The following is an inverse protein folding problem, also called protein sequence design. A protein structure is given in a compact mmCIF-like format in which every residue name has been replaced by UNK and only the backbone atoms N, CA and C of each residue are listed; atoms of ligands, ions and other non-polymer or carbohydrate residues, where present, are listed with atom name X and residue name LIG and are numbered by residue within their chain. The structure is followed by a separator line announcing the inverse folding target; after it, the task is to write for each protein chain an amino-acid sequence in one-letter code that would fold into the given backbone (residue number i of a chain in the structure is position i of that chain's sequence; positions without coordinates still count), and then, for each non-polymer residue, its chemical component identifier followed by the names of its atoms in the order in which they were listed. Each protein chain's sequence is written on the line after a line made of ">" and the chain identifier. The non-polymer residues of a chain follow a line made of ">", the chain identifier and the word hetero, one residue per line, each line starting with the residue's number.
data_IF_916908031686
#
_entry.id   IF_916908031686
#
_cell.length_a   1.000
_cell.length_b   1.000
_cell.length_c   1.000
_cell.angle_alpha   90.00
_cell.angle_beta   90.00
_cell.angle_gamma   90.00
#
_symmetry.space_group_name_H-M   'P 1'
#
loop_
_entity.id
_entity.type
_entity.pdbx_description
1 polymer ?
#
# COMPACT_ATOMS: atom_id res chain seq x y z
N UNK A 1 40.73 19.62 -11.10
CA UNK A 1 39.49 19.88 -11.47
C UNK A 1 38.81 19.04 -10.96
N UNK A 2 37.88 18.55 -9.83
CA UNK A 2 37.00 17.74 -9.19
C UNK A 2 35.55 18.06 -9.95
N UNK A 3 35.49 17.22 -11.18
CA UNK A 3 33.74 17.30 -11.38
C UNK A 3 33.17 16.72 -10.72
N UNK A 4 32.56 17.27 -9.60
CA UNK A 4 31.38 16.84 -8.69
C UNK A 4 30.58 16.39 -9.46
N UNK A 5 30.07 14.82 -9.25
CA UNK A 5 28.87 13.92 -9.77
C UNK A 5 27.87 14.82 -9.20
N UNK A 6 26.91 15.79 -9.60
CA UNK A 6 25.65 15.85 -9.41
C UNK A 6 24.54 14.19 -9.63
N UNK A 7 24.28 14.00 -8.02
CA UNK A 7 24.14 12.98 -7.80
C UNK A 7 22.28 13.03 -8.26
N UNK A 8 22.22 13.05 -9.56
CA UNK A 8 20.36 12.94 -9.78
C UNK A 8 19.99 12.33 -8.85
N UNK A 9 19.01 12.97 -8.11
CA UNK A 9 18.11 12.22 -6.91
C UNK A 9 17.63 11.78 -8.39
N UNK A 10 16.97 10.16 -7.78
CA UNK A 10 15.76 9.27 -8.51
C UNK A 10 14.87 9.84 -7.47
N UNK A 11 13.54 9.74 -7.94
CA UNK A 11 12.21 10.02 -7.49
C UNK A 11 11.37 8.72 -8.00
N UNK A 12 10.62 8.17 -7.63
CA UNK A 12 9.25 7.05 -7.64
C UNK A 12 8.12 7.32 -7.24
N UNK A 13 7.28 7.02 -8.26
CA UNK A 13 5.62 7.14 -8.01
C UNK A 13 5.16 6.17 -7.62
N UNK A 14 4.60 6.45 -6.63
CA UNK A 14 4.00 5.03 -5.61
C UNK A 14 2.37 5.86 -5.12
N UNK A 15 1.50 4.52 -5.72
CA UNK A 15 -0.15 4.59 -5.21
C UNK A 15 -0.36 4.10 -4.02
N UNK A 16 -0.92 5.16 -2.76
CA UNK A 16 -1.36 4.93 -2.13
C UNK A 16 -2.29 4.85 -1.56
N UNK A 17 -3.17 3.68 -1.64
CA UNK A 17 -4.66 3.51 -1.45
C UNK A 17 -5.19 2.97 0.20
N UNK A 18 -4.21 2.79 1.40
CA UNK A 18 -4.32 2.45 2.76
C UNK A 18 -4.61 3.30 3.63
N UNK A 19 -3.54 2.59 5.02
CA UNK A 19 -3.37 3.91 6.16
C UNK A 19 -1.88 4.56 5.84
N UNK A 20 -1.88 4.88 4.46
CA UNK A 20 -0.41 5.42 4.55
C UNK A 20 -0.95 7.01 3.90
N UNK A 21 -2.40 7.33 3.49
CA UNK A 21 -2.79 8.22 2.99
C UNK A 21 -2.87 9.06 3.65
N UNK A 22 -3.06 10.84 3.59
CA UNK A 22 -4.05 11.79 4.50
C UNK A 22 -5.02 11.53 5.17
N UNK A 23 -4.89 12.02 6.69
CA UNK A 23 -5.51 11.53 7.58
C UNK A 23 -6.17 10.17 8.30
N UNK A 24 -4.91 8.96 7.18
CA UNK A 24 -5.00 8.04 7.99
C UNK A 24 -3.85 7.68 8.68
N UNK A 25 -4.28 6.47 9.65
CA UNK A 25 -2.88 6.27 10.85
C UNK A 25 -1.73 6.24 10.66
N UNK A 26 -1.14 5.92 9.47
CA UNK A 26 0.17 5.72 8.98
C UNK A 26 0.53 7.00 8.44
N UNK A 27 0.05 8.24 8.23
CA UNK A 27 0.56 8.60 6.70
C UNK A 27 1.89 9.59 7.81
N UNK A 28 1.87 9.81 9.08
CA UNK A 28 3.10 10.53 9.54
C UNK A 28 4.09 10.03 9.39
N UNK A 29 4.62 8.61 8.81
CA UNK A 29 5.77 7.74 8.18
C UNK A 29 5.93 8.36 6.93
N UNK A 30 5.36 9.05 6.15
CA UNK A 30 5.42 9.60 4.77
C UNK A 30 5.93 11.50 5.13
N UNK A 31 5.82 11.64 6.27
CA UNK A 31 5.73 13.06 6.65
C UNK A 31 7.56 13.50 7.80
N UNK A 32 7.87 12.16 7.95
CA UNK A 32 8.96 12.03 8.52
C UNK A 32 10.28 12.16 8.21
N UNK A 33 11.01 13.27 8.04
CA UNK A 33 11.44 13.69 6.85
C UNK A 33 13.14 12.59 6.97
N UNK A 34 13.33 11.78 8.52
CA UNK A 34 14.13 11.32 8.44
C UNK A 34 13.95 9.71 7.69
N UNK A 35 12.55 9.50 7.14
CA UNK A 35 12.46 8.28 6.46
C UNK A 35 12.68 8.62 5.00
N UNK A 36 13.21 10.09 4.50
CA UNK A 36 13.03 10.33 3.17
C UNK A 36 12.31 11.23 2.19
N UNK A 37 12.27 11.74 1.08
CA UNK A 37 11.31 12.73 0.71
C UNK A 37 10.61 11.90 0.34
N UNK A 38 8.47 12.85 0.61
CA UNK A 38 7.39 12.10 0.13
C UNK A 38 7.38 13.40 -0.15
N UNK A 39 6.24 13.71 -1.42
CA UNK A 39 5.23 14.95 -2.01
C UNK A 39 4.03 14.41 -2.36
N UNK A 40 3.01 14.94 -2.31
CA UNK A 40 1.75 14.20 -2.97
C UNK A 40 1.90 15.25 -4.70
N UNK A 41 1.46 14.17 -5.28
CA UNK A 41 1.43 14.84 -6.63
C UNK A 41 -0.11 14.73 -7.01
N UNK A 42 -0.73 14.18 -6.75
CA UNK A 42 -2.13 14.18 -7.10
C UNK A 42 -3.07 12.86 -6.88
N UNK A 43 -4.32 12.87 -6.44
CA UNK A 43 -5.20 11.66 -6.11
C UNK A 43 -5.43 11.07 -7.44
N UNK A 44 -5.75 9.91 -7.59
CA UNK A 44 -6.38 8.94 -8.70
C UNK A 44 -6.90 7.80 -8.47
N UNK A 45 -7.18 6.69 -9.18
CA UNK A 45 -7.85 5.63 -9.26
C UNK A 45 -6.99 4.63 -9.99
N UNK A 46 -7.05 3.61 -9.90
CA UNK A 46 -6.51 2.34 -10.59
C UNK A 46 -7.19 2.32 -11.58
N UNK A 47 -6.55 1.95 -12.48
CA UNK A 47 -6.74 1.89 -14.55
C UNK A 47 -7.75 0.60 -14.13
N UNK A 48 -7.37 -0.73 -13.62
CA UNK A 48 -7.89 -1.99 -13.46
C UNK A 48 -8.28 -2.00 -12.32
N UNK A 49 -9.67 -2.70 -12.27
CA UNK A 49 -10.45 -3.11 -10.78
C UNK A 49 -9.77 -3.79 -10.08
N UNK A 50 -9.58 -3.79 -8.65
CA UNK A 50 -9.24 -4.76 -7.43
C UNK A 50 -9.95 -4.80 -6.62
N UNK A 51 -9.88 -5.95 -5.62
CA UNK A 51 -10.75 -6.33 -4.50
C UNK A 51 -9.58 -5.71 -3.52
N UNK A 52 -10.51 -4.55 -2.76
CA UNK A 52 -9.79 -3.51 -1.81
C UNK A 52 -10.83 -4.37 -0.90
N UNK A 53 -10.13 -4.70 0.13
CA UNK A 53 -10.62 -5.75 1.42
C UNK A 53 -9.65 -5.31 2.62
N UNK A 54 -10.75 -5.48 4.00
CA UNK A 54 -10.27 -5.14 5.09
C UNK A 54 -10.36 -6.54 5.88
N UNK A 55 -9.26 -6.87 6.26
CA UNK A 55 -8.93 -7.92 7.03
C UNK A 55 -7.69 -8.48 8.19
N UNK A 56 -7.60 -9.37 8.35
CA UNK A 56 -6.76 -9.82 9.75
C UNK A 56 -7.62 -9.77 10.70
N UNK A 57 -7.20 -10.42 12.34
CA UNK A 57 -8.06 -9.68 13.42
C UNK A 57 -7.13 -7.98 13.68
N UNK A 58 -6.22 -7.44 12.41
CA UNK A 58 -5.94 -6.09 13.26
C UNK A 58 -6.73 -4.95 12.11
N UNK A 59 -8.12 -5.29 11.06
CA UNK A 59 -8.42 -4.59 10.00
C UNK A 59 -7.58 -3.45 9.31
N UNK A 60 -6.88 -4.51 8.97
CA UNK A 60 -6.05 -3.78 7.59
C UNK A 60 -6.55 -3.96 6.43
N UNK A 61 -5.89 -3.03 5.58
CA UNK A 61 -6.49 -2.69 4.29
C UNK A 61 -5.96 -3.49 3.12
N UNK A 62 -6.25 -4.25 2.62
CA UNK A 62 -5.30 -5.12 1.30
C UNK A 62 -5.90 -4.99 0.04
N UNK A 63 -5.12 -4.97 -1.00
CA UNK A 63 -5.39 -4.95 -2.22
C UNK A 63 -5.00 -6.10 -2.58
N UNK A 64 -5.61 -6.80 -3.04
CA UNK A 64 -5.67 -8.31 -3.70
C UNK A 64 -5.11 -8.60 -5.20
N UNK A 65 -4.37 -9.32 -5.47
CA UNK A 65 -3.66 -9.54 -6.34
C UNK A 65 -4.69 -9.68 -7.65
N UNK A 66 -6.24 -9.52 -7.93
CA UNK A 66 -6.66 -10.00 -8.66
C UNK A 66 -7.64 -9.10 -9.46
N UNK A 67 -6.59 -8.94 -10.29
CA UNK A 67 -7.19 -7.83 -11.46
C UNK A 67 -8.30 -7.95 -12.03
N UNK A 68 -9.36 -6.93 -12.83
CA UNK A 68 -10.39 -7.03 -13.36
C UNK A 68 -12.02 -7.67 -12.45
N UNK A 69 -11.62 -7.93 -10.99
CA UNK A 69 -12.69 -7.64 -9.92
C UNK A 69 -12.19 -7.03 -8.77
N UNK A 70 -13.80 -7.05 -8.23
CA UNK A 70 -13.72 -5.28 -7.35
C UNK A 70 -14.14 -4.28 -7.99
N UNK A 71 -13.44 -3.63 -7.49
CA UNK A 71 -13.59 -1.92 -8.05
C UNK A 71 -12.13 -1.10 -8.55
N UNK A 72 -12.61 -0.10 -8.91
CA UNK A 72 -11.48 0.84 -9.48
C UNK A 72 -11.20 1.58 -7.99
N UNK A 73 -9.82 1.21 -7.90
CA UNK A 73 -9.84 2.07 -6.28
C UNK A 73 -9.26 3.28 -6.25
N UNK A 74 -9.50 4.21 -5.30
CA UNK A 74 -9.33 5.83 -5.00
C UNK A 74 -8.15 5.64 -4.04
N UNK A 75 -6.69 6.61 -4.07
CA UNK A 75 -6.02 6.89 -3.49
C UNK A 75 -5.31 8.06 -4.15
N UNK A 76 -3.93 7.84 -3.11
CA UNK A 76 -2.91 9.13 -3.40
C UNK A 76 -1.85 8.57 -4.13
N UNK A 77 -1.55 9.65 -5.09
CA UNK A 77 0.02 9.03 -5.50
C UNK A 77 0.69 10.53 -5.33
N UNK A 78 1.86 9.52 -4.78
CA UNK A 78 3.17 10.25 -3.86
C UNK A 78 4.32 9.92 -4.86
N UNK A 79 5.23 11.27 -5.15
CA UNK A 79 6.81 11.09 -5.73
C UNK A 79 7.59 11.11 -4.22
N UNK A 80 8.28 9.69 -4.61
CA UNK A 80 9.12 9.67 -3.29
C UNK A 80 10.40 9.42 -3.89
N UNK A 81 11.93 9.91 -2.96
CA UNK A 81 12.87 8.86 -2.97
C UNK A 81 13.15 7.72 -2.75
N UNK A 82 14.27 7.46 -3.54
CA UNK A 82 14.89 6.29 -2.90
C UNK A 82 14.90 5.42 -1.39
N UNK A 83 15.11 6.53 -0.78
CA UNK A 83 14.98 6.09 0.76
C UNK A 83 14.41 5.98 1.02
N UNK A 84 12.66 6.74 0.78
CA UNK A 84 11.27 6.78 1.37
C UNK A 84 11.09 5.32 0.93
N UNK A 85 11.16 5.12 -0.77
CA UNK A 85 10.83 3.57 -0.75
C UNK A 85 11.26 2.25 -0.61
N UNK A 86 12.35 2.78 0.13
CA UNK A 86 12.70 1.46 0.83
C UNK A 86 11.95 1.66 2.75
N UNK A 87 12.14 2.40 2.78
CA UNK A 87 11.28 2.42 4.09
C UNK A 87 9.54 2.06 3.78
N UNK A 88 9.04 2.54 3.06
CA UNK A 88 7.60 1.55 2.30
C UNK A 88 8.58 0.36 2.43
N UNK A 89 9.07 0.02 1.69
CA UNK A 89 9.12 -1.70 1.37
C UNK A 89 9.24 -2.41 2.41
N UNK A 90 10.04 -1.87 3.52
CA UNK A 90 10.21 -2.62 5.05
C UNK A 90 8.76 -2.63 5.87
N UNK A 91 8.17 -1.82 5.80
CA UNK A 91 6.93 -1.44 6.26
C UNK A 91 5.66 -2.77 6.02
N UNK A 92 6.13 -2.65 4.12
CA UNK A 92 4.77 -3.34 3.58
C UNK A 92 5.61 -5.28 3.66
N UNK A 93 6.61 -5.18 4.32
CA UNK A 93 7.51 -6.20 4.15
C UNK A 93 7.55 -6.98 2.86
N UNK A 94 7.43 -6.01 1.95
CA UNK A 94 8.27 -6.41 0.29
C UNK A 94 9.82 -7.18 0.56
N UNK A 95 9.28 -8.12 -0.47
CA UNK A 95 8.46 -8.60 -1.05
C UNK A 95 7.57 -9.91 -0.38
N UNK A 96 7.88 -10.25 0.61
CA UNK A 96 7.42 -11.28 1.33
C UNK A 96 5.79 -11.26 1.51
N UNK A 97 5.12 -10.17 2.26
CA UNK A 97 4.08 -10.21 2.52
C UNK A 97 3.63 -9.57 1.18
N UNK A 98 3.43 -8.04 1.12
CA UNK A 98 3.28 -7.62 -0.18
C UNK A 98 4.02 -7.28 -1.09
N UNK A 99 3.82 -7.36 -2.77
CA UNK A 99 4.57 -6.91 -3.58
C UNK A 99 4.25 -6.15 -4.18
N UNK A 100 5.37 -5.36 -4.11
CA UNK A 100 4.91 -3.98 -4.87
C UNK A 100 5.41 -4.12 -6.88
N UNK A 101 4.12 -3.81 -7.84
CA UNK A 101 4.21 -3.70 -9.07
C UNK A 101 3.92 -2.23 -9.69
N UNK A 102 4.60 -2.06 -10.80
CA UNK A 102 4.39 -0.83 -11.57
C UNK A 102 2.49 -1.57 -12.18
N UNK A 103 1.61 -0.60 -12.42
CA UNK A 103 0.38 -0.39 -12.77
C UNK A 103 -0.17 0.82 -13.39
N UNK A 104 -1.18 0.83 -13.91
CA UNK A 104 -1.89 2.07 -14.26
C UNK A 104 -2.59 2.96 -13.19
N UNK A 105 -2.70 4.27 -13.08
CA UNK A 105 -3.47 4.95 -12.17
C UNK A 105 -3.64 6.39 -13.47
N UNK A 106 -4.88 6.26 -13.14
CA UNK A 106 -5.70 7.64 -13.59
C UNK A 106 -5.64 8.68 -12.63
N UNK A 107 -4.87 9.87 -13.07
CA UNK A 107 -4.57 11.29 -12.43
C UNK A 107 -6.22 11.69 -12.42
N UNK A 108 -6.79 12.19 -10.98
CA UNK A 108 -8.00 12.31 -10.74
C UNK A 108 -8.43 13.95 -11.86
N UNK A 109 -7.08 14.98 -11.86
CA UNK A 109 -7.02 16.73 -12.31
C UNK A 109 -7.42 16.43 -13.81
N UNK A 110 -6.37 15.29 -14.11
CA UNK A 110 -5.97 15.60 -15.51
C UNK A 110 -6.33 14.34 -16.69
N UNK A 111 -7.04 13.27 -15.78
CA UNK A 111 -7.21 11.58 -16.65
C UNK A 111 -6.07 11.45 -17.38
N UNK A 112 -4.87 11.66 -17.13
CA UNK A 112 -3.77 11.43 -17.24
C UNK A 112 -3.26 9.83 -16.73
N UNK A 113 -3.02 8.60 -17.73
CA UNK A 113 -2.51 7.62 -17.16
C UNK A 113 -1.36 7.41 -16.83
N UNK A 114 -0.46 7.60 -15.78
CA UNK A 114 0.90 7.61 -15.14
C UNK A 114 0.98 5.98 -14.87
N UNK A 115 2.38 5.40 -14.55
CA UNK A 115 2.98 4.57 -13.84
C UNK A 115 3.41 4.88 -12.68
N UNK A 116 2.95 3.63 -11.60
CA UNK A 116 3.16 3.70 -10.35
C UNK A 116 3.13 2.44 -9.80
N UNK A 117 4.00 2.49 -8.51
CA UNK A 117 4.52 0.96 -7.83
C UNK A 117 3.19 1.58 -6.53
N UNK A 118 2.33 0.29 -6.87
CA UNK A 118 1.34 -0.19 -6.22
C UNK A 118 1.79 -1.70 -5.04
N UNK A 119 1.62 -1.61 -3.95
CA UNK A 119 1.38 -3.03 -3.47
C UNK A 119 0.43 -3.78 -3.35
N UNK A 120 0.79 -4.53 -3.77
CA UNK A 120 -0.49 -5.81 -3.89
C UNK A 120 -0.50 -7.07 -2.76
N UNK A 121 -1.41 -8.01 -2.22
CA UNK A 121 -1.68 -8.98 -1.32
C UNK A 121 -1.38 -10.09 -2.49
N UNK A 122 -1.02 -10.82 -3.03
CA UNK A 122 -0.55 -12.03 -3.31
C UNK A 122 -0.50 -13.40 -2.47
N UNK A 123 -0.35 -14.22 -2.71
CA UNK A 123 -1.59 -15.60 -2.10
C UNK A 123 -2.10 -16.07 -0.99
N UNK A 124 -3.18 -15.06 -1.34
CA UNK A 124 -4.02 -14.63 -0.20
C UNK A 124 -5.21 -15.99 -0.05
N UNK A 125 -5.85 -16.05 1.01
CA UNK A 125 -6.41 -17.27 1.26
C UNK A 125 -7.53 -16.75 0.24
N UNK A 126 -8.85 -18.07 0.14
CA UNK A 126 -9.83 -17.42 -0.72
C UNK A 126 -11.40 -16.47 -0.09
N UNK A 127 -11.25 -16.91 1.34
CA UNK A 127 -11.99 -16.01 2.12
C UNK A 127 -12.03 -14.71 1.67
N UNK A 128 -10.91 -14.32 1.55
CA UNK A 128 -10.52 -12.76 1.36
C UNK A 128 -10.82 -11.94 0.70
N UNK A 129 -11.59 -12.93 -0.61
CA UNK A 129 -12.63 -12.60 -1.98
C UNK A 129 -14.51 -12.66 -1.58
N UNK A 130 -14.14 -13.05 -0.35
CA UNK A 130 -16.06 -12.92 -0.17
C UNK A 130 -15.89 -11.93 0.73
N UNK A 131 -15.11 -11.06 1.33
CA UNK A 131 -15.14 -9.94 1.98
C UNK A 131 -15.66 -8.70 1.39
N UNK A 132 -16.26 -7.65 1.78
CA UNK A 132 -17.12 -6.12 0.96
C UNK A 132 -15.56 -5.67 0.31
N UNK A 133 -15.89 -5.54 -1.24
CA UNK A 133 -14.96 -4.69 -1.72
C UNK A 133 -15.13 -3.20 -1.87
N UNK A 134 -13.76 -2.36 -1.62
CA UNK A 134 -13.74 -1.46 -1.27
C UNK A 134 -13.82 -0.24 -2.74
N UNK A 135 -14.26 0.84 -2.49
CA UNK A 135 -14.06 1.95 -3.94
C UNK A 135 -12.84 2.89 -2.69
N UNK A 136 -12.91 2.74 -1.50
CA UNK A 136 -11.70 3.61 -1.08
C UNK A 136 -11.86 3.00 0.52
N UNK A 137 -10.35 3.34 1.23
CA UNK A 137 -10.16 2.62 2.43
C UNK A 137 -10.28 4.06 3.03
N UNK A 138 -10.83 4.00 4.38
CA UNK A 138 -11.09 4.93 5.60
C UNK A 138 -10.70 4.17 6.46
N UNK A 139 -9.84 4.44 7.50
CA UNK A 139 -9.76 3.65 8.73
C UNK A 139 -11.52 3.88 9.91
N UNK A 140 -11.78 5.00 10.09
CA UNK A 140 -12.92 5.18 10.67
C UNK A 140 -14.30 5.02 10.08
N UNK A 141 -14.31 4.32 8.53
CA UNK A 141 -15.43 4.03 7.82
C UNK A 141 -16.22 3.17 8.16
N UNK A 142 -15.72 2.08 8.94
CA UNK A 142 -16.69 0.92 9.40
C UNK A 142 -16.50 1.21 11.48
N UNK A 143 -17.11 1.12 11.88
CA UNK A 143 -17.08 1.37 13.38
C UNK A 143 -16.38 -0.11 14.06
N UNK A 144 -16.94 -0.99 13.05
CA UNK A 144 -17.09 -1.97 13.65
C UNK A 144 -15.63 -3.08 13.07
N UNK A 145 -14.97 -2.63 12.10
CA UNK A 145 -13.56 -2.52 11.62
C UNK A 145 -12.16 -1.70 12.07
N UNK A 146 -12.44 -1.02 12.96
CA UNK A 146 -11.07 0.27 13.01
C UNK A 146 -10.09 -0.63 13.27
N UNK A 147 -9.25 0.13 12.26
CA UNK A 147 -7.93 -0.48 12.33
C UNK A 147 -7.26 -0.07 13.64
N UNK A 148 -6.74 -1.40 13.87
CA UNK A 148 -5.55 -1.87 15.16
C UNK A 148 -4.28 -1.17 14.79
N UNK A 149 -3.53 -0.37 15.44
CA UNK A 149 -2.31 0.16 15.49
C UNK A 149 -1.25 -0.73 15.93
N UNK A 150 -0.09 -0.78 15.13
CA UNK A 150 0.85 -1.68 15.19
C UNK A 150 1.61 -1.72 16.97
N UNK A 151 1.42 -0.86 17.74
CA UNK A 151 1.67 -0.48 19.19
C UNK A 151 0.62 -1.21 19.97
N UNK A 152 -0.15 -1.10 19.25
CA UNK A 152 -1.39 -1.67 20.30
C UNK A 152 -2.25 -3.47 19.50
N UNK A 153 -1.20 -3.75 18.84
CA UNK A 153 -1.79 -5.23 18.62
C UNK A 153 -0.94 -6.48 19.74
N UNK A 154 -1.93 -7.23 20.35
CA UNK A 154 -1.01 -8.22 21.21
C UNK A 154 -0.42 -9.20 20.83
N UNK A 155 -0.29 -9.87 19.46
CA UNK A 155 0.98 -10.44 18.78
C UNK A 155 1.72 -9.56 17.98
N UNK A 156 3.02 -9.52 18.46
CA UNK A 156 4.45 -9.53 17.69
C UNK A 156 4.83 -10.16 16.84
N UNK A 157 5.05 -9.61 15.64
CA UNK A 157 5.77 -10.30 14.67
C UNK A 157 4.55 -10.42 13.30
N UNK A 158 4.75 -11.48 12.76
CA UNK A 158 4.24 -12.16 11.10
C UNK A 158 2.88 -12.65 11.70
N UNK A 159 3.05 -13.20 12.90
CA UNK A 159 1.65 -14.52 13.05
C UNK A 159 0.28 -14.02 12.62
N UNK A 160 -0.09 -12.19 12.53
CA UNK A 160 -0.96 -12.39 12.00
C UNK A 160 -0.89 -12.37 10.35
N UNK A 161 -0.03 -12.49 9.81
CA UNK A 161 -0.14 -13.02 7.83
C UNK A 161 -1.15 -14.09 7.44
N UNK A 162 -1.01 -15.03 8.78
CA UNK A 162 -1.64 -16.38 8.71
C UNK A 162 -3.38 -16.38 8.35
N UNK A 163 -3.58 -15.02 8.91
CA UNK A 163 -5.39 -14.94 8.67
C UNK A 163 -5.85 -14.50 7.34
N UNK A 164 -4.42 -14.02 6.75
CA UNK A 164 -5.36 -13.60 5.25
C UNK A 164 -4.12 -14.31 3.62
N UNK A 165 -2.96 -14.82 4.55
CA UNK A 165 -1.87 -15.02 3.24
C UNK A 165 -1.72 -16.46 3.44
N UNK A 166 -2.12 -17.65 2.45
CA UNK A 166 -1.10 -18.58 2.34
C UNK A 166 0.25 -18.60 2.45
N UNK A 167 0.30 -19.64 3.48
CA UNK A 167 1.90 -19.97 4.45
C UNK A 167 2.30 -20.84 3.54
N UNK A 168 3.85 -20.98 3.14
CA UNK A 168 4.60 -21.55 2.88
C UNK A 168 4.88 -22.84 4.01
N UNK A 169 4.73 -23.83 3.60
CA UNK A 169 5.18 -24.88 4.79
C UNK A 169 6.63 -24.54 4.90
N UNK A 170 7.04 -24.96 6.00
CA UNK A 170 9.05 -24.64 5.89
C UNK A 170 9.12 -26.54 5.43
N UNK A 171 9.74 -25.62 4.11
CA UNK A 171 10.52 -26.87 3.40
C UNK A 171 11.21 -27.94 4.55
N UNK A 172 11.14 -29.08 4.46
CA UNK A 172 11.83 -30.02 5.30
C UNK A 172 13.01 -30.06 4.93
#
# INVERSE_FOLDING_TARGET
>A
MHLGRTRTMSFNLVFLYGTLKRNQPNHNLLMNKENGAAKLINTGTTRQKYPLVIGSRYNIPYLLSAPGNGEHVQGEVYEVDNKMLGVLDIMEYHPEYYERKIDKIILQDSEEEIDCWIYLLFRYKPHMMELPFLKAYFSEGDPEKKYVARCNREVIGKAYWSDVKIMESPSK
#
